data_IF_902507592640
#
_entry.id   IF_902507592640
#
_cell.length_a   1.000
_cell.length_b   1.000
_cell.length_c   1.000
_cell.angle_alpha   90.00
_cell.angle_beta   90.00
_cell.angle_gamma   90.00
#
_symmetry.space_group_name_H-M   'P 1'
#
loop_
_entity.id
_entity.type
_entity.pdbx_description
1 polymer ?
#
# COMPACT_ATOMS: atom_id res chain seq x y z
N UNK A 1 3.70 -15.25 10.11
CA UNK A 1 4.20 -13.60 10.29
C UNK A 1 5.80 -13.38 9.32
N UNK A 2 5.74 -13.27 8.23
CA UNK A 2 7.41 -12.77 7.67
C UNK A 2 7.73 -11.51 8.56
N UNK A 3 9.36 -11.84 8.61
CA UNK A 3 10.00 -10.39 9.23
C UNK A 3 9.89 -9.36 8.63
N UNK A 4 9.71 -9.36 7.31
CA UNK A 4 9.14 -8.39 6.50
C UNK A 4 8.34 -7.71 6.53
N UNK A 5 7.09 -7.84 7.48
CA UNK A 5 5.76 -8.07 7.97
C UNK A 5 5.86 -6.81 9.20
N UNK A 6 7.28 -7.48 9.79
CA UNK A 6 7.40 -6.37 11.06
C UNK A 6 8.36 -4.84 10.89
N UNK A 7 8.44 -4.79 9.68
CA UNK A 7 9.20 -3.46 9.08
C UNK A 7 7.73 -2.53 8.34
N UNK A 8 8.35 -0.51 8.95
CA UNK A 8 7.55 -0.04 8.13
C UNK A 8 7.99 -0.12 6.45
N UNK A 9 6.61 -0.38 5.60
CA UNK A 9 6.92 -0.74 4.09
C UNK A 9 6.04 0.08 3.87
N UNK A 10 5.71 -0.16 2.59
CA UNK A 10 5.02 0.58 1.58
C UNK A 10 4.68 -0.07 0.37
N UNK A 11 4.07 -0.83 0.42
CA UNK A 11 3.79 -1.82 -1.28
C UNK A 11 2.30 -0.85 -2.34
N UNK A 12 3.42 -0.51 -3.38
CA UNK A 12 2.84 -0.27 -4.67
C UNK A 12 2.47 -1.50 -5.42
N UNK A 13 1.21 -1.47 -5.33
CA UNK A 13 0.19 -2.88 -6.45
C UNK A 13 0.24 -1.83 -7.06
N UNK A 14 0.31 -2.52 -8.65
CA UNK A 14 -0.11 -2.08 -9.78
C UNK A 14 -1.00 -3.49 -11.07
N UNK A 15 -2.08 -3.20 -11.07
CA UNK A 15 -2.80 -4.14 -11.93
C UNK A 15 -2.43 -4.50 -13.27
N UNK A 16 -2.72 -5.60 -14.02
CA UNK A 16 -2.69 -5.74 -15.54
C UNK A 16 -3.25 -4.81 -16.32
N UNK A 17 -4.41 -4.01 -15.97
CA UNK A 17 -5.42 -2.63 -16.56
C UNK A 17 -4.49 -1.38 -15.89
N UNK A 18 -2.83 -1.75 -15.67
CA UNK A 18 -2.44 -0.26 -15.31
C UNK A 18 -2.89 0.54 -13.63
N UNK A 19 -4.08 -0.28 -13.34
CA UNK A 19 -4.82 0.58 -12.03
C UNK A 19 -3.81 0.29 -11.14
N UNK A 20 -3.80 1.58 -10.40
CA UNK A 20 -2.46 1.59 -9.04
C UNK A 20 -3.16 1.25 -7.86
N UNK A 21 -3.03 0.33 -6.86
CA UNK A 21 -3.18 0.93 -5.90
C UNK A 21 -1.93 0.86 -4.55
N UNK A 22 -2.04 1.46 -3.44
CA UNK A 22 -1.19 1.75 -1.77
C UNK A 22 -1.49 0.71 -0.91
N UNK A 23 -0.77 0.18 -0.10
CA UNK A 23 -0.54 -0.18 0.86
C UNK A 23 0.52 0.17 1.88
N UNK A 24 0.06 0.81 3.11
CA UNK A 24 1.48 1.63 3.77
C UNK A 24 1.00 0.70 5.14
N UNK A 25 2.30 -0.23 5.60
CA UNK A 25 1.94 -0.55 7.25
C UNK A 25 3.10 0.15 7.66
N UNK A 26 3.11 0.05 8.91
CA UNK A 26 3.80 0.76 10.49
C UNK A 26 3.96 -1.14 10.97
N UNK A 27 5.08 -1.37 11.40
CA UNK A 27 4.90 -2.35 12.23
C UNK A 27 4.42 -3.96 12.00
N UNK A 28 3.64 -4.06 10.67
CA UNK A 28 2.66 -4.96 10.50
C UNK A 28 1.41 -4.69 10.86
N UNK A 29 1.07 -3.12 11.21
CA UNK A 29 -0.41 -2.75 11.03
C UNK A 29 -0.55 -1.72 9.84
N UNK A 30 -1.78 -1.98 8.91
CA UNK A 30 -1.88 -1.15 8.12
C UNK A 30 -2.28 0.22 8.71
N UNK A 31 -1.67 1.09 8.37
CA UNK A 31 -2.00 2.93 8.43
C UNK A 31 -3.20 3.50 7.12
N UNK A 32 -2.21 3.26 5.98
CA UNK A 32 -2.99 3.29 4.87
C UNK A 32 -3.40 2.75 4.11
N UNK A 33 -4.17 2.75 3.01
CA UNK A 33 -4.17 1.81 1.96
C UNK A 33 -5.68 2.36 1.12
N UNK A 34 -5.39 2.46 -0.27
CA UNK A 34 -5.67 3.55 -1.45
C UNK A 34 -5.92 2.31 -2.67
N UNK A 35 -7.32 2.05 -3.04
CA UNK A 35 -6.86 1.52 -4.38
C UNK A 35 -8.54 2.03 -4.73
N UNK A 36 -8.27 2.66 -6.17
CA UNK A 36 -9.65 3.54 -6.77
C UNK A 36 -10.64 4.40 -5.59
N UNK A 37 -11.35 4.43 -5.77
CA UNK A 37 -12.00 4.94 -4.67
C UNK A 37 -12.08 4.52 -3.05
N UNK A 38 -12.15 3.24 -3.02
CA UNK A 38 -11.86 2.52 -1.75
C UNK A 38 -10.42 3.15 -0.76
N UNK A 39 -10.91 2.67 0.43
CA UNK A 39 -9.50 3.03 1.34
C UNK A 39 -9.61 2.16 2.35
N UNK A 40 -8.65 2.38 2.95
CA UNK A 40 -8.13 1.68 4.65
C UNK A 40 -8.74 0.13 4.19
N UNK A 41 -9.39 -0.92 4.94
CA UNK A 41 -9.23 -2.37 5.14
C UNK A 41 -10.24 -2.61 3.79
N UNK A 42 -11.11 -1.66 2.97
CA UNK A 42 -11.73 -2.13 1.66
C UNK A 42 -10.98 -1.93 0.55
N UNK A 43 -9.50 -0.70 0.33
CA UNK A 43 -9.13 -1.03 -0.77
C UNK A 43 -7.90 -2.49 -0.50
N UNK A 44 -7.48 -2.66 0.63
CA UNK A 44 -6.45 -4.18 0.82
C UNK A 44 -7.39 -5.07 0.44
N UNK A 45 -8.78 -5.35 1.07
CA UNK A 45 -9.99 -6.46 0.36
C UNK A 45 -10.11 -6.50 -1.03
N UNK A 46 -10.01 -5.29 -1.59
CA UNK A 46 -10.32 -5.37 -2.78
C UNK A 46 -9.11 -5.52 -3.69
N UNK A 47 -7.78 -4.94 -3.22
CA UNK A 47 -6.38 -5.55 -4.15
C UNK A 47 -6.38 -6.93 -3.93
N UNK A 48 -6.54 -7.41 -3.01
CA UNK A 48 -6.26 -9.00 -2.38
C UNK A 48 -7.17 -9.65 -3.35
N UNK A 49 -8.55 -9.33 -3.55
CA UNK A 49 -9.60 -10.04 -4.27
C UNK A 49 -9.42 -9.85 -5.73
N UNK A 50 -8.87 -8.61 -6.11
CA UNK A 50 -8.45 -8.70 -7.89
C UNK A 50 -7.55 -9.41 -8.10
N UNK A 51 -6.60 -9.88 -7.19
CA UNK A 51 -5.02 -11.23 -7.52
C UNK A 51 -4.17 -9.90 -8.93
N UNK A 52 -3.06 -10.91 -8.76
CA UNK A 52 -2.27 -10.84 -9.75
C UNK A 52 -1.57 -9.31 -9.36
N UNK A 53 -1.80 -8.78 -8.35
CA UNK A 53 -1.04 -7.70 -8.08
C UNK A 53 0.47 -7.92 -7.95
N UNK A 54 1.40 -6.65 -8.78
CA UNK A 54 3.17 -6.56 -8.55
C UNK A 54 2.94 -5.93 -7.15
N UNK A 55 3.79 -6.86 -6.41
CA UNK A 55 4.13 -5.84 -4.82
C UNK A 55 5.47 -5.30 -5.45
N UNK A 56 5.81 -4.20 -5.04
CA UNK A 56 7.09 -3.56 -4.80
C UNK A 56 7.06 -3.14 -3.69
N UNK A 57 8.65 -3.47 -2.72
CA UNK A 57 8.90 -2.52 -1.73
C UNK A 57 9.70 -1.78 -1.45
N UNK A 58 9.55 -0.66 -1.03
CA UNK A 58 10.25 0.35 -1.16
C UNK A 58 10.39 0.62 0.49
N UNK A 59 11.94 0.68 0.65
CA UNK A 59 12.60 1.05 2.34
C UNK A 59 12.44 2.28 2.32
N UNK A 60 10.99 3.00 2.96
CA UNK A 60 11.14 4.36 3.15
C UNK A 60 11.17 5.14 4.39
N UNK A 61 11.64 6.07 4.38
CA UNK A 61 12.07 6.72 5.14
C UNK A 61 10.82 7.35 5.78
N UNK A 62 10.65 8.23 7.12
CA UNK A 62 9.49 8.40 7.72
C UNK A 62 9.02 10.01 7.03
N UNK A 63 9.53 10.58 6.50
CA UNK A 63 9.50 11.55 5.75
C UNK A 63 9.15 11.65 4.22
N UNK A 64 9.27 10.22 3.82
CA UNK A 64 9.12 9.90 2.57
C UNK A 64 7.48 9.40 2.77
N UNK A 65 7.45 8.81 3.52
CA UNK A 65 5.91 8.28 3.72
C UNK A 65 4.67 10.11 3.69
N UNK A 66 4.97 10.69 4.94
CA UNK A 66 4.26 11.68 5.25
C UNK A 66 3.48 12.39 3.83
N UNK A 67 5.04 12.54 2.65
CA UNK A 67 4.70 12.85 1.50
C UNK A 67 4.29 12.29 0.56
N UNK A 68 4.36 10.97 0.32
CA UNK A 68 3.76 10.19 -0.54
C UNK A 68 1.99 9.94 -0.24
N UNK A 69 1.51 10.12 1.78
CA UNK A 69 0.37 10.42 1.66
C UNK A 69 -0.27 11.16 1.54
N UNK A 70 0.28 12.73 1.28
CA UNK A 70 -0.37 13.67 0.72
C UNK A 70 -0.49 13.70 -0.40
N UNK A 71 0.34 13.09 -1.86
CA UNK A 71 0.05 13.07 -3.12
C UNK A 71 -1.26 12.07 -3.89
N UNK A 72 -1.23 11.34 -2.56
CA UNK A 72 -2.65 10.41 -2.86
C UNK A 72 -3.77 10.98 -2.09
N UNK A 73 -3.70 12.18 -1.38
CA UNK A 73 -5.13 12.69 -0.86
C UNK A 73 -5.31 13.75 -1.98
N UNK A 74 -4.23 14.33 -2.56
CA UNK A 74 -4.92 15.58 -4.10
C UNK A 74 -5.13 14.34 -5.04
#
# INVERSE_FOLDING_TARGET
MLEKEKRTCLFEVTFPDNTKGIVYLINGVIQKAMYESLNGENAVRAIVAKGKARFWFKPLTERMIESLVTTYQS
#
